data_IF_762473244919
#
_entry.id   IF_762473244919
#
_cell.length_a   1.000
_cell.length_b   1.000
_cell.length_c   1.000
_cell.angle_alpha   90.00
_cell.angle_beta   90.00
_cell.angle_gamma   90.00
#
_symmetry.space_group_name_H-M   'P 1'
#
loop_
_entity.id
_entity.type
_entity.pdbx_description
1 polymer ?
#
# COMPACT_ATOMS: atom_id res chain seq x y z
N UNK A 1 20.21 37.04 25.91
CA UNK A 1 19.42 35.83 26.53
C UNK A 1 18.07 35.72 26.00
N UNK A 2 17.31 36.60 25.63
CA UNK A 2 16.22 36.87 24.74
C UNK A 2 16.46 35.94 23.67
N UNK A 3 17.39 36.50 22.65
CA UNK A 3 17.25 35.60 21.66
C UNK A 3 17.99 34.35 21.35
N UNK A 4 18.82 34.03 22.12
CA UNK A 4 18.90 32.68 22.48
C UNK A 4 18.01 31.22 22.92
N UNK A 5 16.86 32.01 24.33
CA UNK A 5 15.25 31.37 24.17
C UNK A 5 14.68 31.15 23.25
N UNK A 6 14.52 32.20 22.07
CA UNK A 6 13.93 32.00 20.98
C UNK A 6 13.97 31.21 20.10
N UNK A 7 15.75 31.19 19.77
CA UNK A 7 16.38 30.19 18.76
C UNK A 7 16.25 28.67 19.59
N UNK A 8 16.03 28.47 21.23
CA UNK A 8 15.86 27.15 21.50
C UNK A 8 14.38 26.48 21.03
N UNK A 9 13.53 27.95 21.36
CA UNK A 9 11.80 27.07 20.79
C UNK A 9 11.69 27.30 19.50
N UNK A 10 12.51 27.20 18.47
CA UNK A 10 12.65 27.15 17.01
C UNK A 10 13.13 26.01 16.75
N UNK A 11 13.64 25.98 17.33
CA UNK A 11 14.45 24.47 16.89
C UNK A 11 13.59 22.87 17.24
N UNK A 12 12.76 22.38 17.87
CA UNK A 12 11.96 21.63 18.35
C UNK A 12 11.20 21.83 16.87
N UNK A 13 10.86 22.42 16.49
CA UNK A 13 9.84 23.37 15.54
C UNK A 13 10.46 22.67 14.10
N UNK A 14 11.51 22.89 13.86
CA UNK A 14 12.12 23.16 12.70
C UNK A 14 11.90 21.34 12.19
N UNK A 15 12.83 20.40 12.96
CA UNK A 15 12.76 19.27 12.03
C UNK A 15 11.53 18.03 12.93
N UNK A 16 10.67 18.81 13.14
CA UNK A 16 9.29 17.83 13.79
C UNK A 16 8.71 17.26 12.28
N UNK A 17 8.47 15.81 12.49
CA UNK A 17 7.42 15.55 10.68
C UNK A 17 6.22 16.08 11.80
N UNK A 18 5.65 16.26 10.28
CA UNK A 18 3.99 16.65 10.63
C UNK A 18 2.66 15.79 9.89
N UNK A 19 1.92 15.66 10.42
CA UNK A 19 0.87 14.69 9.87
C UNK A 19 0.14 15.63 9.57
N UNK A 20 -0.57 15.46 8.10
CA UNK A 20 -1.17 16.33 7.04
C UNK A 20 -2.32 15.60 6.30
N UNK A 21 -3.58 15.79 6.47
CA UNK A 21 -4.49 14.86 5.41
C UNK A 21 -4.50 15.67 4.17
N UNK A 22 -4.30 14.52 2.92
CA UNK A 22 -3.79 14.70 1.69
C UNK A 22 -4.80 13.62 0.80
N UNK A 23 -5.11 13.59 -0.12
CA UNK A 23 -5.85 13.10 -1.28
C UNK A 23 -5.13 12.60 -2.59
N UNK A 24 -4.64 11.74 -2.76
CA UNK A 24 -4.11 11.18 -3.81
C UNK A 24 -4.79 10.40 -4.37
N UNK A 25 -4.81 11.00 -6.11
CA UNK A 25 -5.57 10.44 -7.22
C UNK A 25 -4.92 9.30 -7.37
N UNK A 26 -5.92 7.88 -7.28
CA UNK A 26 -4.83 6.66 -7.49
C UNK A 26 -6.04 6.08 -8.95
N UNK A 27 -5.43 5.74 -10.14
CA UNK A 27 -5.85 5.19 -11.18
C UNK A 27 -5.98 4.00 -11.00
N UNK A 28 -6.88 2.47 -10.84
CA UNK A 28 -7.25 1.55 -10.73
C UNK A 28 -7.67 0.77 -11.98
N UNK A 29 -7.19 -0.43 -11.63
CA UNK A 29 -8.20 -1.48 -13.02
C UNK A 29 -8.32 -2.14 -12.20
N UNK A 30 -9.84 -2.32 -12.59
CA UNK A 30 -11.08 -3.34 -11.34
C UNK A 30 -10.98 -4.60 -12.54
N UNK A 31 -11.60 -5.46 -11.65
CA UNK A 31 -12.27 -6.59 -12.26
C UNK A 31 -13.73 -7.12 -11.31
N UNK A 32 -14.44 -7.92 -12.38
CA UNK A 32 -15.74 -8.10 -11.19
C UNK A 32 -15.89 -9.75 -11.00
N UNK A 33 -14.71 -10.38 -11.16
CA UNK A 33 -14.48 -11.89 -11.35
C UNK A 33 -13.09 -11.84 -10.71
N UNK A 34 -13.38 -12.71 -9.49
CA UNK A 34 -11.71 -13.34 -8.63
C UNK A 34 -11.03 -14.49 -9.28
N UNK A 35 -11.51 -15.23 -10.35
CA UNK A 35 -10.84 -16.16 -11.10
C UNK A 35 -10.44 -15.74 -11.96
N UNK A 36 -10.48 -14.58 -12.93
CA UNK A 36 -9.89 -13.60 -13.75
C UNK A 36 -8.75 -12.90 -12.96
N UNK A 37 -8.82 -12.18 -11.69
CA UNK A 37 -8.08 -11.73 -11.51
C UNK A 37 -6.42 -12.71 -11.20
N UNK A 38 -7.11 -13.64 -10.26
CA UNK A 38 -6.09 -14.33 -9.93
C UNK A 38 -5.22 -15.57 -11.27
N UNK A 39 -5.88 -15.21 -12.10
CA UNK A 39 -5.39 -16.05 -13.32
C UNK A 39 -4.53 -15.31 -13.92
N UNK A 40 -4.73 -14.01 -14.28
CA UNK A 40 -3.81 -12.76 -14.69
C UNK A 40 -2.77 -12.38 -14.07
N UNK A 41 -2.79 -12.48 -12.94
CA UNK A 41 -1.43 -12.35 -11.84
C UNK A 41 -0.97 -13.76 -12.03
N UNK A 42 -1.36 -14.52 -12.10
CA UNK A 42 -0.46 -15.92 -12.16
C UNK A 42 -0.11 -16.63 -13.38
N UNK A 43 -0.79 -16.53 -14.41
CA UNK A 43 -0.36 -16.61 -16.25
C UNK A 43 0.85 -15.37 -16.13
N UNK A 44 0.16 -14.23 -16.23
CA UNK A 44 1.03 -13.03 -16.93
C UNK A 44 1.84 -12.46 -16.50
N UNK A 45 1.96 -12.37 -14.70
CA UNK A 45 2.93 -12.30 -14.06
C UNK A 45 3.65 -12.89 -13.49
N UNK A 46 3.23 -14.25 -13.12
CA UNK A 46 3.64 -15.46 -12.45
C UNK A 46 4.14 -14.89 -10.91
N UNK A 47 2.69 -13.92 -10.62
CA UNK A 47 2.43 -13.17 -9.18
C UNK A 47 1.30 -14.02 -8.04
N UNK A 48 1.66 -14.38 -7.00
CA UNK A 48 1.17 -15.41 -5.71
C UNK A 48 0.25 -14.44 -4.92
N UNK A 49 -0.19 -14.67 -4.47
CA UNK A 49 -0.53 -13.90 -2.89
C UNK A 49 0.57 -14.39 -1.95
N UNK A 50 0.80 -13.49 -1.53
CA UNK A 50 2.26 -13.67 0.07
C UNK A 50 1.42 -13.21 1.53
N UNK A 51 0.16 -12.33 1.12
CA UNK A 51 -0.53 -11.99 2.06
C UNK A 51 -1.92 -10.93 2.10
N UNK A 52 -2.49 -10.99 2.96
CA UNK A 52 -3.83 -10.35 3.27
C UNK A 52 -4.41 -10.09 4.71
N UNK A 53 -4.84 -8.44 4.51
CA UNK A 53 -5.16 -7.90 5.33
C UNK A 53 -6.57 -6.98 5.34
N UNK A 54 -7.69 -6.73 6.35
CA UNK A 54 -8.90 -5.97 6.23
C UNK A 54 -8.03 -4.68 6.19
N UNK A 55 -8.72 -4.32 5.42
CA UNK A 55 -8.84 -2.37 5.33
C UNK A 55 -9.93 -2.02 5.91
N UNK A 56 -9.61 -1.25 6.63
CA UNK A 56 -10.82 0.46 7.25
C UNK A 56 -11.68 1.07 6.32
N UNK A 57 -12.79 1.27 6.11
CA UNK A 57 -13.52 1.29 4.90
C UNK A 57 -14.32 1.84 5.77
N UNK A 58 -14.98 3.12 5.57
CA UNK A 58 -16.71 3.55 5.25
C UNK A 58 -17.38 2.78 4.65
N UNK A 59 -17.02 2.19 3.46
CA UNK A 59 -18.17 1.96 2.68
C UNK A 59 -18.70 0.13 3.09
N UNK A 60 -17.88 -0.37 3.90
CA UNK A 60 -18.15 -1.66 4.42
C UNK A 60 -17.28 -2.54 4.34
N UNK A 61 -16.77 -3.95 4.68
CA UNK A 61 -15.76 -5.00 4.98
C UNK A 61 -15.10 -4.68 3.35
N UNK A 62 -13.73 -4.38 3.33
CA UNK A 62 -12.51 -4.46 2.39
C UNK A 62 -11.46 -5.21 3.22
N UNK A 63 -10.94 -5.72 1.95
CA UNK A 63 -9.37 -6.52 2.32
C UNK A 63 -8.51 -5.72 1.15
N UNK A 64 -7.16 -6.38 1.43
CA UNK A 64 -6.00 -6.27 0.39
C UNK A 64 -5.48 -7.57 0.76
N UNK A 65 -4.79 -7.70 -0.45
CA UNK A 65 -3.77 -8.89 -0.73
C UNK A 65 -2.66 -7.91 -1.47
N UNK A 66 -1.47 -8.70 -0.98
CA UNK A 66 0.08 -7.99 -1.86
C UNK A 66 0.05 -9.80 -2.73
N UNK A 67 0.39 -9.19 -3.97
CA UNK A 67 0.80 -10.26 -4.71
C UNK A 67 2.29 -10.18 -5.49
N UNK A 68 3.00 -11.15 -5.76
CA UNK A 68 4.23 -11.40 -5.39
C UNK A 68 4.83 -12.18 -6.40
N UNK A 69 5.97 -12.00 -7.04
CA UNK A 69 6.61 -12.41 -8.11
C UNK A 69 7.88 -12.90 -7.49
N UNK A 70 8.70 -13.97 -6.83
CA UNK A 70 9.73 -14.05 -6.07
C UNK A 70 11.02 -13.80 -7.15
N UNK A 71 10.59 -14.93 -8.80
CA UNK A 71 11.85 -15.01 -9.58
C UNK A 71 12.14 -13.53 -10.35
N UNK A 72 10.80 -12.35 -10.67
CA UNK A 72 10.92 -11.62 -11.42
C UNK A 72 10.69 -9.90 -10.61
N UNK A 73 10.98 -10.05 -9.05
CA UNK A 73 10.44 -9.35 -7.87
C UNK A 73 9.18 -8.29 -8.25
N UNK A 74 8.32 -8.41 -8.79
CA UNK A 74 7.11 -7.65 -9.31
C UNK A 74 6.11 -8.03 -7.97
N UNK A 75 5.53 -6.84 -7.74
CA UNK A 75 4.42 -7.43 -7.03
C UNK A 75 3.20 -6.25 -7.31
N UNK A 76 1.98 -6.58 -6.76
CA UNK A 76 0.99 -5.80 -6.98
C UNK A 76 -0.13 -5.70 -5.57
N UNK A 77 -0.53 -4.47 -5.31
CA UNK A 77 -1.57 -4.30 -4.31
C UNK A 77 -3.08 -5.11 -4.72
N UNK A 78 -3.73 -4.98 -4.53
CA UNK A 78 -5.05 -5.94 -4.55
C UNK A 78 -5.87 -5.50 -3.90
N UNK A 79 -6.91 -4.78 -3.82
CA UNK A 79 -8.21 -4.58 -2.82
C UNK A 79 -8.97 -5.24 -3.43
N UNK A 80 -9.97 -5.78 -1.85
CA UNK A 80 -11.37 -6.72 -2.93
C UNK A 80 -12.41 -5.80 -1.75
N UNK A 81 -13.36 -5.18 -2.89
CA UNK A 81 -14.62 -4.52 -2.10
C UNK A 81 -15.68 -5.31 -2.26
N UNK A 82 -16.76 -5.67 -1.46
CA UNK A 82 -17.83 -5.99 -1.59
C UNK A 82 -19.11 -5.06 -1.78
N UNK A 83 -19.39 -4.82 -2.72
CA UNK A 83 -20.55 -3.67 -3.31
C UNK A 83 -21.81 -3.87 -2.37
N UNK A 84 -21.98 -3.09 -1.72
CA UNK A 84 -23.52 -3.08 -0.96
C UNK A 84 -24.47 -3.56 -1.67
N UNK A 85 -25.56 -3.95 -1.22
CA UNK A 85 -26.65 -5.01 -1.75
C UNK A 85 -26.25 -6.17 -2.83
N UNK A 86 -25.20 -5.98 -2.98
CA UNK A 86 -24.86 -7.21 -4.25
C UNK A 86 -23.76 -8.45 -3.42
N UNK A 87 -23.68 -9.27 -4.35
CA UNK A 87 -22.95 -10.57 -3.76
C UNK A 87 -21.57 -10.10 -4.98
N UNK A 88 -21.72 -9.39 -5.50
CA UNK A 88 -20.54 -9.52 -6.33
C UNK A 88 -19.52 -8.64 -5.58
N UNK A 89 -18.19 -8.97 -5.59
CA UNK A 89 -16.67 -8.91 -5.08
C UNK A 89 -16.23 -7.79 -6.42
N UNK A 90 -15.98 -6.78 -6.07
CA UNK A 90 -14.94 -5.90 -7.31
C UNK A 90 -13.27 -5.95 -6.38
N UNK A 91 -12.99 -6.35 -7.44
CA UNK A 91 -11.27 -6.62 -7.23
C UNK A 91 -10.64 -5.42 -8.37
N UNK A 92 -9.26 -4.27 -7.13
CA UNK A 92 -8.86 -3.57 -8.13
C UNK A 92 -7.43 -3.45 -7.82
N UNK A 93 -6.65 -3.18 -8.89
CA UNK A 93 -5.32 -3.26 -8.75
C UNK A 93 -4.97 -1.55 -8.25
N UNK A 94 -4.56 -1.30 -7.18
CA UNK A 94 -4.43 -0.13 -6.50
C UNK A 94 -3.17 0.17 -7.23
N UNK A 95 -1.91 -0.37 -6.89
CA UNK A 95 0.00 -0.27 -7.19
C UNK A 95 0.29 -1.73 -7.03
N UNK A 96 1.53 -1.15 -7.97
CA UNK A 96 2.39 -2.60 -7.78
C UNK A 96 3.40 -1.87 -8.49
N UNK A 97 4.80 -2.75 -8.96
CA UNK A 97 6.32 -2.34 -9.08
C UNK A 97 6.73 -3.65 -9.17
N UNK A 98 8.20 -3.18 -9.28
CA UNK A 98 9.38 -4.08 -9.10
C UNK A 98 9.96 -3.77 -8.36
N UNK A 99 10.98 -4.91 -7.70
CA UNK A 99 11.67 -4.83 -6.90
C UNK A 99 11.68 -4.97 -5.43
N UNK A 100 10.75 -5.59 -5.43
CA UNK A 100 9.73 -5.89 -3.79
C UNK A 100 10.83 -6.40 -2.87
N UNK A 101 11.52 -5.80 -2.05
CA UNK A 101 12.55 -6.44 -0.83
C UNK A 101 12.11 -6.75 0.43
N UNK A 102 12.14 -7.67 1.05
CA UNK A 102 12.00 -7.10 2.50
C UNK A 102 13.11 -7.49 3.38
N UNK A 103 12.14 -6.21 4.25
CA UNK A 103 12.87 -6.02 5.76
C UNK A 103 13.10 -5.92 6.67
N UNK A 104 14.58 -6.87 6.91
CA UNK A 104 14.39 -7.61 8.49
C UNK A 104 14.38 -6.49 9.87
N UNK A 105 13.86 -6.89 10.81
CA UNK A 105 13.79 -5.84 11.88
C UNK A 105 15.00 -5.59 12.15
N UNK A 106 15.36 -4.21 12.52
CA UNK A 106 16.61 -3.90 12.95
C UNK A 106 16.81 -2.83 11.67
N UNK A 107 17.02 -3.50 10.40
CA UNK A 107 17.63 -2.87 9.08
C UNK A 107 16.28 -1.76 8.54
N UNK A 108 15.34 -1.34 9.45
CA UNK A 108 13.87 -0.47 8.72
C UNK A 108 14.89 0.82 8.32
N UNK A 109 15.31 1.48 9.26
CA UNK A 109 15.93 2.59 8.67
C UNK A 109 17.04 2.72 7.61
N UNK A 110 17.70 1.90 7.44
CA UNK A 110 18.76 2.39 6.07
C UNK A 110 17.95 1.55 4.94
N UNK A 111 17.32 0.65 5.16
CA UNK A 111 16.27 0.44 3.82
C UNK A 111 15.46 1.32 3.51
N UNK A 112 15.12 2.24 4.18
CA UNK A 112 13.87 3.43 3.50
C UNK A 112 14.81 4.77 3.03
N UNK A 113 16.09 4.58 2.80
CA UNK A 113 16.99 5.30 2.17
C UNK A 113 16.60 5.58 0.63
N UNK A 114 15.98 6.55 -0.14
CA UNK A 114 15.77 6.81 -1.37
C UNK A 114 16.90 7.52 -2.00
#
# INVERSE_FOLDING_TARGET
MRILLALLMLLPLAGSARMFPTEFPIKAVCWDDITEVLQYHQEMLGEYPIGKGWIASKDGPSFGAIMYNPTKPSWTFLTFHKKEGDEAIIICSITGGSQWEIIHPGDEGEKFEL
#
